data_IF_135322102974
#
_entry.id   IF_135322102974
#
_cell.length_a   1.000
_cell.length_b   1.000
_cell.length_c   1.000
_cell.angle_alpha   90.00
_cell.angle_beta   90.00
_cell.angle_gamma   90.00
#
_symmetry.space_group_name_H-M   'P 1'
#
loop_
_entity.id
_entity.type
_entity.pdbx_description
1 polymer ?
#
# COMPACT_ATOMS: atom_id res chain seq x y z
N UNK A 1 -14.37 -8.86 15.38
CA UNK A 1 -13.66 -7.57 15.93
C UNK A 1 -13.36 -6.65 14.33
N UNK A 2 -13.50 -6.83 13.27
CA UNK A 2 -13.13 -5.83 11.97
C UNK A 2 -14.41 -4.76 12.39
N UNK A 3 -15.62 -5.76 12.41
CA UNK A 3 -16.98 -4.18 12.27
C UNK A 3 -16.70 -3.33 13.64
N UNK A 4 -16.62 -3.80 14.78
CA UNK A 4 -16.70 -2.86 15.92
C UNK A 4 -15.19 -1.77 15.38
N UNK A 5 -14.01 -2.22 15.25
CA UNK A 5 -13.25 -1.13 14.89
C UNK A 5 -14.02 0.00 13.29
N UNK A 6 -14.72 -0.90 12.57
CA UNK A 6 -15.56 0.51 11.66
C UNK A 6 -16.47 1.28 12.20
N UNK A 7 -17.10 0.73 13.51
CA UNK A 7 -18.14 1.49 13.82
C UNK A 7 -17.48 2.50 14.65
N UNK A 8 -16.40 2.10 15.18
CA UNK A 8 -16.09 3.34 16.29
C UNK A 8 -15.36 4.25 15.53
N UNK A 9 -14.02 3.77 14.31
CA UNK A 9 -13.50 4.81 13.46
C UNK A 9 -14.89 5.42 12.60
N UNK A 10 -15.43 4.74 11.95
CA UNK A 10 -16.69 5.57 11.18
C UNK A 10 -17.76 6.93 11.91
N UNK A 11 -17.72 6.56 13.37
CA UNK A 11 -18.57 7.36 14.28
C UNK A 11 -17.40 8.92 14.28
N UNK A 12 -16.32 8.60 14.57
CA UNK A 12 -15.23 9.61 14.49
C UNK A 12 -14.84 10.16 13.34
N UNK A 13 -14.92 9.40 12.26
CA UNK A 13 -14.97 9.92 11.01
C UNK A 13 -15.81 11.03 10.68
N UNK A 14 -16.79 10.51 10.86
CA UNK A 14 -18.14 11.31 10.99
C UNK A 14 -18.34 12.58 11.24
N UNK A 15 -18.12 11.82 12.91
CA UNK A 15 -18.21 13.82 13.53
C UNK A 15 -16.71 14.61 13.70
N UNK A 16 -16.05 13.98 13.22
CA UNK A 16 -14.68 14.86 12.20
C UNK A 16 -15.20 15.71 10.83
N UNK A 17 -15.87 15.16 10.27
CA UNK A 17 -16.11 15.86 8.89
C UNK A 17 -14.86 15.16 7.83
N UNK A 18 -14.41 14.54 8.26
CA UNK A 18 -13.03 14.02 7.69
C UNK A 18 -13.31 13.21 6.54
N UNK A 19 -13.64 14.02 5.39
CA UNK A 19 -13.85 12.93 4.16
C UNK A 19 -12.82 12.22 3.91
N UNK A 20 -11.75 12.98 3.83
CA UNK A 20 -10.29 11.80 3.65
C UNK A 20 -10.47 10.17 4.11
N UNK A 21 -10.79 10.23 5.03
CA UNK A 21 -10.67 8.77 5.74
C UNK A 21 -11.81 7.97 5.09
N UNK A 22 -13.13 8.50 4.70
CA UNK A 22 -13.66 8.10 4.26
C UNK A 22 -13.19 6.52 2.84
N UNK A 23 -12.45 6.49 2.61
CA UNK A 23 -11.52 5.47 1.78
C UNK A 23 -10.91 4.21 2.59
N UNK A 24 -10.17 4.86 3.58
CA UNK A 24 -10.19 3.54 4.72
C UNK A 24 -11.24 2.95 5.08
N UNK A 25 -11.83 3.65 5.99
CA UNK A 25 -13.71 2.66 6.26
C UNK A 25 -14.11 1.83 4.78
N UNK A 26 -14.19 2.32 3.69
CA UNK A 26 -14.52 1.59 2.67
C UNK A 26 -13.44 0.55 2.29
N UNK A 27 -12.38 0.44 1.96
CA UNK A 27 -10.76 -0.48 2.14
C UNK A 27 -11.46 -1.48 3.09
N UNK A 28 -11.49 -1.16 4.31
CA UNK A 28 -12.02 -1.40 5.66
C UNK A 28 -13.03 -2.78 5.02
N UNK A 29 -14.20 -2.54 4.63
CA UNK A 29 -15.36 -2.76 4.86
C UNK A 29 -15.29 -3.59 3.14
N UNK A 30 -14.23 -3.52 2.28
CA UNK A 30 -14.86 -4.74 1.29
C UNK A 30 -13.60 -5.58 2.35
N UNK A 31 -12.45 -5.48 2.73
CA UNK A 31 -11.77 -6.55 3.30
C UNK A 31 -12.33 -7.11 4.33
N UNK A 32 -13.56 -6.76 4.90
CA UNK A 32 -14.44 -7.44 5.79
C UNK A 32 -15.53 -8.58 5.11
N UNK A 33 -15.92 -7.62 3.58
CA UNK A 33 -16.56 -8.65 2.80
C UNK A 33 -15.89 -9.87 2.52
N UNK A 34 -14.47 -9.43 1.67
CA UNK A 34 -13.80 -10.73 1.50
C UNK A 34 -13.49 -11.67 2.89
N UNK A 35 -13.41 -11.22 3.58
CA UNK A 35 -13.03 -12.65 4.83
C UNK A 35 -14.79 -13.27 5.33
N UNK A 36 -15.90 -12.64 5.19
CA UNK A 36 -17.34 -13.34 5.12
C UNK A 36 -17.55 -14.33 4.03
N UNK A 37 -16.92 -13.52 2.50
CA UNK A 37 -16.81 -14.62 1.24
C UNK A 37 -16.28 -16.01 1.37
N UNK A 38 -15.17 -15.60 2.03
CA UNK A 38 -14.48 -16.61 2.09
C UNK A 38 -14.63 -17.48 2.97
N UNK A 39 -15.07 -17.09 4.27
CA UNK A 39 -15.72 -18.17 5.36
C UNK A 39 -16.57 -18.60 5.08
N UNK A 40 -17.71 -18.40 4.24
CA UNK A 40 -19.32 -18.80 3.71
C UNK A 40 -18.70 -19.76 2.37
N UNK A 41 -18.02 -19.49 1.56
CA UNK A 41 -18.05 -20.10 -0.24
C UNK A 41 -16.76 -20.66 0.05
N UNK A 42 -15.71 -20.82 1.25
CA UNK A 42 -14.36 -21.62 0.87
C UNK A 42 -13.44 -21.57 -0.25
N UNK A 43 -13.50 -20.28 -0.47
CA UNK A 43 -12.75 -20.43 -1.92
C UNK A 43 -11.99 -19.15 -2.02
N UNK A 44 -10.52 -19.52 -2.17
CA UNK A 44 -9.33 -18.76 -2.09
C UNK A 44 -9.65 -17.32 -2.94
N UNK A 45 -10.10 -17.50 -4.00
CA UNK A 45 -10.50 -16.20 -4.81
C UNK A 45 -11.07 -14.77 -3.82
N UNK A 46 -11.96 -14.92 -2.61
CA UNK A 46 -11.75 -14.36 -1.48
C UNK A 46 -10.65 -13.93 -1.13
N UNK A 47 -10.36 -14.93 -0.22
CA UNK A 47 -8.57 -14.85 0.33
C UNK A 47 -7.24 -14.25 -0.14
N UNK A 48 -7.71 -14.09 -1.86
CA UNK A 48 -6.73 -12.98 -2.88
C UNK A 48 -7.67 -11.75 -2.42
N UNK A 49 -8.70 -11.40 -2.82
CA UNK A 49 -9.13 -10.56 -2.85
C UNK A 49 -9.11 -10.12 -1.45
N UNK A 50 -8.87 -10.48 -0.22
CA UNK A 50 -8.47 -9.62 0.70
C UNK A 50 -7.46 -9.40 0.88
N UNK A 51 -6.03 -9.86 0.54
CA UNK A 51 -4.87 -9.71 0.16
C UNK A 51 -4.52 -8.23 -0.33
N UNK A 52 -5.25 -8.27 -1.84
CA UNK A 52 -5.52 -6.96 -2.76
C UNK A 52 -5.87 -5.36 -1.62
N UNK A 53 -6.96 -6.49 -1.23
CA UNK A 53 -7.48 -4.88 -0.28
C UNK A 53 -6.65 -4.46 0.80
N UNK A 54 -5.82 -5.48 1.36
CA UNK A 54 -4.85 -5.14 2.00
C UNK A 54 -3.56 -4.39 1.62
N UNK A 55 -3.00 -4.73 0.43
CA UNK A 55 -2.24 -3.86 -0.60
C UNK A 55 -3.23 -2.14 -0.74
N UNK A 56 -4.23 -2.16 -0.73
CA UNK A 56 -4.92 -0.93 -1.03
C UNK A 56 -4.56 -0.05 -0.08
N UNK A 57 -4.68 -0.63 1.45
CA UNK A 57 -4.94 0.01 2.77
C UNK A 57 -3.29 0.50 2.53
N UNK A 58 -2.39 -0.58 2.81
CA UNK A 58 -1.22 -0.08 2.62
C UNK A 58 -0.54 1.21 1.77
N UNK A 59 -1.17 1.15 0.70
CA UNK A 59 -1.25 2.40 -0.47
C UNK A 59 -1.68 3.41 -0.01
N UNK A 60 -3.04 3.30 0.46
CA UNK A 60 -3.25 4.81 0.88
C UNK A 60 -2.24 5.04 2.24
N UNK A 61 -2.55 4.35 3.21
CA UNK A 61 -1.34 4.76 4.33
C UNK A 61 -0.25 5.20 4.25
N UNK A 62 0.56 4.55 3.59
CA UNK A 62 1.89 4.65 2.76
C UNK A 62 1.94 5.90 2.01
N UNK A 63 1.26 6.17 0.94
CA UNK A 63 1.15 6.99 0.38
C UNK A 63 0.81 8.20 0.58
N UNK A 64 0.17 8.96 1.57
CA UNK A 64 0.31 9.30 2.48
C UNK A 64 1.60 9.93 4.34
N UNK A 65 2.32 8.62 4.34
CA UNK A 65 3.36 9.14 4.98
C UNK A 65 4.18 9.39 4.07
N UNK A 66 4.86 8.54 3.24
CA UNK A 66 6.25 8.17 2.35
C UNK A 66 6.51 9.38 1.85
N UNK A 67 5.58 10.35 1.42
CA UNK A 67 6.23 11.28 0.54
C UNK A 67 5.72 12.48 1.22
N UNK A 68 5.34 12.78 2.74
CA UNK A 68 5.18 13.59 3.40
C UNK A 68 6.63 13.56 4.46
N UNK A 69 6.92 12.20 4.63
CA UNK A 69 8.09 12.60 5.31
C UNK A 69 9.58 12.46 4.44
N UNK A 70 9.70 12.44 2.88
CA UNK A 70 10.21 12.49 2.50
C UNK A 70 10.53 13.82 1.62
N UNK A 71 9.20 14.98 1.64
CA UNK A 71 9.65 16.18 1.45
C UNK A 71 10.13 16.62 2.88
N UNK A 72 9.93 16.42 4.03
CA UNK A 72 9.77 16.96 5.48
C UNK A 72 11.51 16.67 5.73
N UNK A 73 12.39 15.38 5.37
CA UNK A 73 13.32 15.78 5.42
C UNK A 73 14.41 15.84 4.33
N UNK A 74 13.98 16.02 3.40
CA UNK A 74 14.64 17.42 1.97
C UNK A 74 14.79 19.04 2.36
N UNK A 75 13.61 19.55 3.24
CA UNK A 75 13.06 20.45 3.70
C UNK A 75 14.44 20.92 5.08
N UNK A 76 14.57 19.99 5.85
CA UNK A 76 15.32 19.73 6.97
C UNK A 76 16.85 19.87 6.18
N UNK A 77 17.03 19.93 5.20
CA UNK A 77 18.81 19.56 4.63
C UNK A 77 18.68 20.35 3.33
N UNK A 78 18.20 21.66 3.23
CA UNK A 78 18.00 22.40 1.83
C UNK A 78 17.46 22.07 0.56
N UNK A 79 17.03 20.67 0.85
CA UNK A 79 17.08 20.03 -0.44
C UNK A 79 15.68 20.76 -1.00
N UNK A 80 15.01 20.12 -2.26
CA UNK A 80 14.00 20.34 -2.83
C UNK A 80 12.58 19.70 -2.29
N UNK A 81 12.11 19.84 -1.92
CA UNK A 81 10.88 19.30 -1.08
C UNK A 81 9.56 19.77 -2.07
N UNK A 82 9.66 20.20 -2.69
CA UNK A 82 8.35 20.46 -3.71
C UNK A 82 8.35 19.70 -4.75
N UNK A 83 9.98 18.90 -5.05
CA UNK A 83 10.25 17.97 -6.43
C UNK A 83 9.17 16.25 -5.91
N UNK A 84 8.76 16.44 -4.36
CA UNK A 84 8.26 15.08 -4.20
C UNK A 84 6.79 15.30 -4.79
N UNK A 85 5.68 15.33 -5.39
CA UNK A 85 4.47 15.42 -5.66
C UNK A 85 3.24 14.18 -5.31
N UNK A 86 2.37 15.24 -4.51
CA UNK A 86 1.48 14.27 -4.28
C UNK A 86 -0.25 14.69 -5.45
N UNK A 87 -0.60 13.54 -6.56
CA UNK A 87 -1.45 14.23 -7.46
C UNK A 87 -2.71 12.92 -6.69
N UNK A 88 -3.47 14.14 -6.06
CA UNK A 88 -4.58 13.08 -5.63
C UNK A 88 -5.63 12.26 -6.71
N UNK A 89 -5.31 13.01 -8.13
CA UNK A 89 -6.70 11.60 -9.28
C UNK A 89 -5.87 10.91 -9.70
N UNK A 90 -4.27 10.87 -9.26
CA UNK A 90 -3.68 9.53 -9.29
C UNK A 90 -3.99 8.47 -8.54
N UNK A 91 -4.28 8.89 -6.81
CA UNK A 91 -4.15 8.48 -5.84
C UNK A 91 -5.48 7.80 -5.98
N UNK A 92 -6.43 9.14 -6.38
CA UNK A 92 -8.02 8.14 -6.38
C UNK A 92 -7.82 6.95 -7.83
N UNK A 93 -7.42 6.74 -8.76
CA UNK A 93 -7.56 5.86 -10.09
C UNK A 93 -6.80 4.95 -9.91
N UNK A 94 -5.37 4.91 -9.13
CA UNK A 94 -5.14 3.84 -8.13
C UNK A 94 -5.68 2.56 -6.98
N UNK A 95 -6.37 3.57 -6.42
CA UNK A 95 -7.32 3.13 -5.32
C UNK A 95 -8.13 2.41 -5.78
N UNK A 96 -8.56 2.68 -7.32
CA UNK A 96 -10.27 2.53 -7.80
C UNK A 96 -9.45 1.20 -8.75
N UNK A 97 -8.88 1.38 -9.57
CA UNK A 97 -7.62 -0.13 -10.33
C UNK A 97 -7.86 -1.01 -9.19
N UNK A 98 -7.54 -1.13 -8.06
CA UNK A 98 -7.38 -1.94 -6.99
C UNK A 98 -8.77 -2.60 -6.56
N UNK A 99 -9.76 -1.72 -6.65
CA UNK A 99 -11.05 -2.13 -6.25
C UNK A 99 -12.04 -3.02 -7.29
N UNK A 100 -10.92 -2.49 -8.48
CA UNK A 100 -11.46 -3.12 -10.16
C UNK A 100 -10.97 -4.44 -9.80
N UNK A 101 -9.98 -4.68 -9.47
CA UNK A 101 -9.23 -6.05 -9.70
C UNK A 101 -9.35 -6.87 -8.56
N UNK A 102 -9.99 -6.71 -7.10
CA UNK A 102 -10.63 -7.28 -6.23
C UNK A 102 -11.87 -7.93 -6.99
N UNK A 103 -12.95 -6.89 -7.21
CA UNK A 103 -14.26 -7.22 -7.86
C UNK A 103 -14.05 -8.26 -8.68
N UNK A 104 -13.05 -8.16 -10.17
CA UNK A 104 -13.37 -8.91 -11.56
C UNK A 104 -12.19 -10.11 -10.96
N UNK A 105 -11.04 -10.38 -10.20
CA UNK A 105 -10.89 -11.78 -9.26
C UNK A 105 -11.68 -12.49 -8.93
N UNK A 106 -12.60 -11.68 -7.99
CA UNK A 106 -13.61 -12.87 -7.44
C UNK A 106 -14.72 -13.02 -8.34
N UNK A 107 -15.04 -12.39 -9.62
CA UNK A 107 -15.99 -13.06 -10.18
C UNK A 107 -15.31 -14.00 -11.73
N UNK A 108 -13.69 -14.31 -11.16
CA UNK A 108 -13.14 -15.00 -12.24
C UNK A 108 -12.75 -14.70 -13.39
N UNK A 109 -13.00 -13.24 -13.92
CA UNK A 109 -12.52 -13.03 -15.31
C UNK A 109 -11.05 -12.87 -15.60
N UNK A 110 -10.39 -14.12 -15.76
CA UNK A 110 -8.53 -13.88 -15.25
C UNK A 110 -8.09 -12.87 -16.30
N UNK A 111 -8.31 -12.95 -17.64
CA UNK A 111 -7.93 -11.85 -18.61
C UNK A 111 -8.46 -9.93 -18.56
N UNK A 112 -9.51 -10.44 -17.77
CA UNK A 112 -9.64 -9.04 -17.81
C UNK A 112 -9.33 -8.78 -16.45
N UNK A 113 -9.10 -9.44 -15.36
CA UNK A 113 -8.27 -9.38 -14.03
C UNK A 113 -6.64 -9.05 -13.97
N UNK A 114 -6.12 -9.66 -15.57
CA UNK A 114 -4.71 -9.57 -15.88
C UNK A 114 -4.69 -8.36 -16.15
N UNK A 115 -5.60 -7.55 -17.16
CA UNK A 115 -4.88 -6.32 -17.64
C UNK A 115 -5.20 -5.20 -16.43
N UNK A 116 -6.37 -5.11 -15.71
CA UNK A 116 -6.54 -4.34 -14.70
C UNK A 116 -5.38 -4.30 -13.98
N UNK A 117 -4.91 -5.63 -13.44
CA UNK A 117 -3.95 -5.79 -12.67
C UNK A 117 -2.21 -5.00 -13.64
N UNK A 118 -2.05 -4.93 -14.70
CA UNK A 118 -0.99 -4.18 -15.29
C UNK A 118 -1.63 -2.65 -15.23
N UNK A 119 -2.92 -2.33 -15.50
CA UNK A 119 -2.99 -0.77 -15.43
C UNK A 119 -2.94 -0.50 -14.00
N UNK A 120 -2.91 -1.40 -13.02
CA UNK A 120 -3.26 -0.78 -11.45
C UNK A 120 -1.56 -0.82 -10.84
N UNK A 121 -0.69 -1.74 -11.33
CA UNK A 121 0.82 -2.04 -11.16
C UNK A 121 1.41 -0.54 -11.85
N UNK A 122 0.80 0.13 -13.14
CA UNK A 122 1.32 1.38 -14.14
C UNK A 122 1.17 2.81 -13.17
N UNK A 123 -0.45 2.40 -12.56
CA UNK A 123 -0.45 4.14 -11.71
C UNK A 123 0.30 3.92 -10.51
N UNK A 124 0.77 2.61 -9.88
CA UNK A 124 1.36 3.04 -8.49
C UNK A 124 3.07 3.40 -9.53
N UNK A 125 3.53 2.84 -10.21
CA UNK A 125 4.56 3.25 -10.87
C UNK A 125 5.07 5.07 -11.06
N UNK A 126 3.60 4.99 -11.47
CA UNK A 126 3.57 6.55 -11.87
C UNK A 126 3.54 7.42 -10.64
N UNK A 127 3.31 6.75 -9.60
CA UNK A 127 3.01 7.57 -8.43
C UNK A 127 4.14 7.37 -7.59
N UNK A 128 5.07 6.40 -7.49
CA UNK A 128 6.58 6.27 -6.97
C UNK A 128 7.53 7.21 -7.30
N UNK A 129 7.28 7.31 -9.42
CA UNK A 129 7.98 8.37 -9.66
C UNK A 129 7.76 9.64 -9.17
N UNK A 130 6.58 10.29 -8.92
CA UNK A 130 6.17 11.41 -8.81
C UNK A 130 6.61 11.77 -7.11
N UNK A 131 6.57 10.61 -6.43
CA UNK A 131 7.58 10.97 -5.01
C UNK A 131 9.01 11.19 -5.14
N UNK A 132 10.14 10.74 -6.16
CA UNK A 132 10.91 11.23 -6.23
C UNK A 132 12.33 10.36 -4.79
N UNK A 133 11.70 9.00 -4.73
CA UNK A 133 12.30 8.66 -3.99
C UNK A 133 13.59 8.03 -3.92
N UNK A 134 14.91 8.33 -5.17
CA UNK A 134 15.91 8.51 -4.82
C UNK A 134 16.22 10.08 -4.64
N UNK A 135 15.57 11.03 -4.66
CA UNK A 135 16.30 11.88 -3.52
C UNK A 135 16.53 11.47 -2.14
N UNK A 136 16.06 10.74 -1.52
CA UNK A 136 15.98 10.50 0.13
C UNK A 136 16.75 9.26 -0.05
N UNK A 137 17.74 8.33 -0.98
CA UNK A 137 18.36 7.19 -0.85
C UNK A 137 19.34 6.95 0.52
N UNK A 138 19.63 7.72 0.60
CA UNK A 138 20.90 8.40 1.75
C UNK A 138 19.95 8.13 3.31
N UNK A 139 19.14 7.80 3.22
CA UNK A 139 18.37 7.57 4.43
C UNK A 139 17.40 6.67 4.49
N UNK A 140 17.92 5.50 5.27
CA UNK A 140 17.42 4.04 5.12
C UNK A 140 16.18 3.65 5.92
N UNK A 141 15.86 4.88 6.69
CA UNK A 141 14.20 5.10 7.17
C UNK A 141 13.28 5.26 6.29
N UNK A 142 13.96 6.24 5.39
CA UNK A 142 12.74 6.93 4.11
C UNK A 142 12.80 5.62 2.75
N UNK A 143 14.13 5.27 2.31
CA UNK A 143 14.19 4.28 1.47
C UNK A 143 13.43 2.91 1.09
N UNK A 144 13.34 2.88 2.26
CA UNK A 144 12.98 1.39 2.96
C UNK A 144 10.72 1.74 2.71
N UNK A 145 10.99 2.46 2.87
CA UNK A 145 9.81 2.85 2.39
C UNK A 145 9.15 2.77 0.99
N UNK A 146 9.89 3.55 0.67
CA UNK A 146 9.93 3.53 -0.86
C UNK A 146 9.88 2.18 -1.75
N UNK A 147 10.80 1.39 -1.43
CA UNK A 147 11.20 0.03 -1.51
C UNK A 147 9.59 -1.02 -0.96
N UNK A 148 9.44 -0.28 -0.12
CA UNK A 148 7.83 -1.57 0.53
C UNK A 148 7.09 -1.26 -1.23
N UNK A 149 7.03 0.12 -0.92
CA UNK A 149 5.27 0.35 -1.74
C UNK A 149 5.60 0.05 -3.22
N UNK A 150 7.21 -0.23 -3.08
CA UNK A 150 7.19 -0.35 -4.58
C UNK A 150 6.74 -2.14 -5.08
N UNK A 151 7.06 -3.43 -4.10
CA UNK A 151 6.77 -4.16 -3.90
C UNK A 151 5.32 -4.37 -4.51
N UNK A 152 4.12 -3.27 -3.74
CA UNK A 152 2.79 -3.51 -4.57
C UNK A 152 2.57 -3.69 -6.20
N UNK A 153 3.33 -2.52 -6.78
CA UNK A 153 3.21 -2.75 -8.73
C UNK A 153 3.98 -4.28 -9.16
N UNK A 154 4.77 -4.86 -7.62
CA UNK A 154 5.81 -5.64 -8.54
C UNK A 154 4.74 -7.03 -8.05
N UNK A 155 4.14 -7.11 -7.26
CA UNK A 155 2.83 -8.28 -7.20
C UNK A 155 1.76 -8.00 -7.75
N UNK A 156 1.42 -7.52 -8.24
CA UNK A 156 0.32 -6.80 -9.29
C UNK A 156 0.99 -7.42 -10.85
N UNK A 157 1.77 -6.95 -10.94
CA UNK A 157 2.55 -7.84 -12.26
C UNK A 157 2.38 -9.41 -12.53
N UNK A 158 3.14 -10.14 -11.01
CA UNK A 158 3.36 -10.93 -10.59
C UNK A 158 2.40 -11.78 -10.78
N UNK A 159 0.66 -11.23 -9.82
CA UNK A 159 -0.72 -11.52 -10.34
C UNK A 159 -1.20 -11.95 -11.61
N UNK A 160 -0.36 -10.60 -12.59
CA UNK A 160 -0.94 -10.65 -14.31
C UNK A 160 -0.47 -11.93 -14.76
N UNK A 161 0.74 -11.99 -14.90
CA UNK A 161 1.79 -13.24 -15.12
C UNK A 161 1.03 -14.63 -14.52
N UNK A 162 0.43 -14.44 -13.15
CA UNK A 162 0.10 -15.69 -12.93
C UNK A 162 -1.25 -16.35 -13.58
N UNK A 163 -1.95 -15.20 -13.93
CA UNK A 163 -3.24 -15.40 -14.50
C UNK A 163 -3.31 -15.81 -16.32
N UNK A 164 -1.97 -15.72 -16.84
CA UNK A 164 -2.19 -15.32 -18.50
C UNK A 164 -0.83 -16.32 -19.17
N UNK A 165 0.25 -16.26 -18.28
CA UNK A 165 1.57 -16.43 -18.22
C UNK A 165 1.92 -18.04 -17.58
N UNK A 166 0.96 -18.55 -16.75
CA UNK A 166 1.35 -19.99 -16.26
C UNK A 166 2.30 -19.23 -14.91
N UNK A 167 2.87 -17.97 -14.48
CA UNK A 167 3.90 -18.03 -13.49
C UNK A 167 3.25 -18.69 -12.06
N UNK A 168 4.00 -18.68 -11.33
CA UNK A 168 3.45 -19.30 -9.62
C UNK A 168 2.79 -18.26 -9.01
N UNK A 169 1.16 -18.85 -8.83
CA UNK A 169 0.71 -18.31 -8.04
C UNK A 169 1.01 -17.62 -6.78
N UNK A 170 1.68 -18.57 -6.06
CA UNK A 170 2.85 -17.80 -4.53
C UNK A 170 3.61 -16.46 -5.08
N UNK A 171 3.93 -16.50 -5.92
CA UNK A 171 4.97 -15.62 -5.94
C UNK A 171 4.56 -13.87 -6.23
N UNK A 172 3.27 -13.92 -6.20
CA UNK A 172 2.66 -12.42 -6.46
C UNK A 172 2.05 -12.31 -4.52
N UNK A 173 1.61 -13.27 -4.20
CA UNK A 173 0.83 -12.91 -2.62
C UNK A 173 1.88 -12.91 -1.65
N UNK A 174 3.42 -13.80 -1.94
CA UNK A 174 4.70 -13.27 -1.07
C UNK A 174 5.36 -11.78 -1.64
N UNK A 175 5.47 -11.91 -3.11
CA UNK A 175 5.18 -10.32 -2.69
C UNK A 175 4.62 -9.08 -2.12
N UNK A 176 2.95 -9.73 -2.20
CA UNK A 176 2.14 -8.50 -1.70
C UNK A 176 2.21 -9.04 0.18
N UNK A 177 2.66 -9.82 0.33
CA UNK A 177 2.80 -10.17 1.93
C UNK A 177 4.14 -9.65 2.63
N UNK A 178 4.44 -10.18 2.53
CA UNK A 178 6.04 -10.46 2.80
C UNK A 178 6.84 -9.10 2.27
N UNK A 179 6.84 -8.54 0.81
CA UNK A 179 7.49 -7.73 0.51
C UNK A 179 6.85 -5.93 0.71
N UNK A 180 5.44 -6.10 0.17
CA UNK A 180 4.66 -4.88 0.03
C UNK A 180 4.40 -4.59 1.83
N UNK A 181 3.82 -5.48 2.66
CA UNK A 181 2.86 -5.35 3.91
C UNK A 181 3.31 -5.39 4.82
N UNK A 182 4.51 -6.45 5.29
CA UNK A 182 5.40 -6.83 6.21
C UNK A 182 6.81 -5.28 6.33
N UNK A 183 7.40 -5.00 5.24
CA UNK A 183 7.90 -4.58 5.15
C UNK A 183 7.78 -2.61 5.08
N UNK A 184 6.94 -2.86 4.40
CA UNK A 184 6.13 -0.91 4.96
C UNK A 184 5.83 -1.19 6.42
N UNK A 185 4.98 -1.93 6.80
CA UNK A 185 4.78 -1.78 8.71
C UNK A 185 5.85 -1.71 9.42
N UNK A 186 6.96 -2.85 9.42
CA UNK A 186 8.34 -2.84 9.86
C UNK A 186 9.29 -1.48 9.44
N UNK A 187 8.79 -0.64 8.70
CA UNK A 187 9.46 0.23 8.16
C UNK A 187 9.23 1.40 8.83
N UNK A 188 7.85 1.58 9.09
CA UNK A 188 7.09 2.63 9.74
C UNK A 188 7.23 2.41 11.16
N UNK A 189 7.05 1.49 12.11
CA UNK A 189 6.93 1.05 13.37
C UNK A 189 8.72 1.88 13.48
N UNK A 190 9.73 1.00 12.93
CA UNK A 190 11.08 1.44 13.17
C UNK A 190 11.01 2.92 13.20
N UNK A 191 10.74 4.07 12.44
CA UNK A 191 10.46 5.34 12.42
C UNK A 191 10.05 5.96 13.31
N UNK A 192 8.68 5.31 13.52
CA UNK A 192 7.56 5.94 14.58
C UNK A 192 7.96 5.82 15.86
N UNK A 193 8.83 4.90 16.19
CA UNK A 193 9.26 4.35 17.55
C UNK A 193 10.72 5.41 17.72
N UNK A 194 11.62 5.88 16.95
CA UNK A 194 12.88 6.33 17.12
C UNK A 194 11.65 8.27 17.24
N UNK A 195 10.77 8.12 16.24
CA UNK A 195 10.55 9.86 16.18
C UNK A 195 9.70 9.79 17.77
N UNK A 196 9.38 8.85 18.42
CA UNK A 196 8.00 9.02 19.10
C UNK A 196 9.31 8.92 20.88
N UNK A 197 10.11 8.70 20.73
CA UNK A 197 11.17 8.36 21.63
C UNK A 197 11.87 9.12 22.03
N UNK A 198 11.85 10.53 21.04
CA UNK A 198 12.97 11.65 21.08
C UNK A 198 14.07 11.72 20.87
N UNK A 199 14.22 9.91 19.79
CA UNK A 199 16.03 9.64 19.73
C UNK A 199 15.53 10.14 18.37
N UNK A 200 17.44 10.53 18.08
CA UNK A 200 17.47 11.14 16.35
C UNK A 200 17.60 9.58 15.30
N UNK A 201 16.64 10.15 14.30
CA UNK A 201 16.01 9.46 13.07
C UNK A 201 17.02 9.31 12.29
N UNK A 202 18.45 8.18 12.69
CA UNK A 202 19.47 7.82 12.30
C UNK A 202 19.71 6.28 12.86
N UNK A 203 19.73 5.42 11.96
CA UNK A 203 20.20 4.12 12.41
C UNK A 203 21.34 3.69 12.65
N UNK A 204 21.83 3.49 13.44
CA UNK A 204 23.06 2.64 14.31
C UNK A 204 23.93 1.98 12.80
N UNK A 205 24.83 2.47 12.75
CA UNK A 205 25.50 1.81 11.40
C UNK A 205 25.99 0.35 11.48
N UNK A 206 25.73 -0.41 12.54
CA UNK A 206 25.68 -1.83 12.80
C UNK A 206 24.18 -2.20 11.91
N UNK A 207 22.99 -1.33 11.94
CA UNK A 207 22.01 -1.81 11.91
C UNK A 207 21.74 -1.69 9.64
N UNK A 208 22.91 -0.85 9.46
CA UNK A 208 22.39 -0.59 8.31
C UNK A 208 22.81 -1.90 6.82
N UNK A 209 24.03 -2.57 7.62
CA UNK A 209 24.39 -3.83 7.17
C UNK A 209 23.85 -5.34 7.39
N UNK A 210 22.79 -5.82 8.35
CA UNK A 210 22.13 -6.83 8.34
C UNK A 210 20.82 -6.17 8.05
#
# INVERSE_FOLDING_TARGET
FLPLVMIDAGWRVWKARQKRQLMILLVLGLLWLMQIGFVTRLNMAFSYGALIMAMALISIIGGRITPAFSAGWLRQRGGNAEAVRMIPALDMAALFSMILLMASLVTGWQTVTAVIAVVAASLMLVRLYNWKGWLVRKDPLLWILHLSILWVPVALILLAGSLVAGWPTNAWSHAAGTGAIACLILGVIARVSLGHTGRPLVLPKGMVLA
#
